data_IF_815907954423
#
_entry.id   IF_815907954423
#
_cell.length_a   1.000
_cell.length_b   1.000
_cell.length_c   1.000
_cell.angle_alpha   90.00
_cell.angle_beta   90.00
_cell.angle_gamma   90.00
#
_symmetry.space_group_name_H-M   'P 1'
#
loop_
_entity.id
_entity.type
_entity.pdbx_description
1 polymer ?
#
# COMPACT_ATOMS: atom_id res chain seq x y z
N UNK A 1 26.88 30.52 49.71
CA UNK A 1 26.87 29.12 48.82
C UNK A 1 25.28 29.36 48.78
N UNK A 2 25.25 29.37 47.45
CA UNK A 2 23.97 29.31 46.88
C UNK A 2 23.86 28.42 46.27
N UNK A 3 23.28 27.32 46.83
CA UNK A 3 22.46 26.68 45.98
C UNK A 3 21.37 26.30 45.21
N UNK A 4 21.62 26.51 43.85
CA UNK A 4 20.94 26.27 42.08
C UNK A 4 20.29 24.96 42.78
N UNK A 5 18.87 25.12 42.56
CA UNK A 5 17.95 23.81 42.51
C UNK A 5 17.94 23.83 41.07
N UNK A 6 18.16 22.78 40.61
CA UNK A 6 17.76 22.72 38.63
C UNK A 6 16.29 22.07 38.98
N UNK A 7 15.29 22.35 37.70
CA UNK A 7 14.02 21.90 37.43
C UNK A 7 14.22 21.53 36.51
N UNK A 8 13.92 20.00 36.25
CA UNK A 8 13.96 18.95 35.34
C UNK A 8 11.97 19.54 34.83
N UNK A 9 11.70 20.01 33.52
CA UNK A 9 10.54 20.12 32.87
C UNK A 9 10.57 18.53 32.24
N UNK A 10 9.76 17.81 32.28
CA UNK A 10 9.42 16.52 31.68
C UNK A 10 8.39 17.35 31.03
N UNK A 11 8.61 17.22 29.31
CA UNK A 11 7.44 17.61 28.69
C UNK A 11 7.32 16.10 28.03
N UNK A 12 5.97 16.12 29.23
CA UNK A 12 5.28 15.02 28.25
C UNK A 12 4.95 15.35 26.76
N UNK A 13 5.20 14.75 26.25
CA UNK A 13 4.39 14.73 24.41
C UNK A 13 3.18 13.87 24.48
N UNK A 14 2.32 14.60 24.22
CA UNK A 14 0.54 14.09 24.58
C UNK A 14 0.35 13.74 22.53
N UNK A 15 1.20 12.11 22.49
CA UNK A 15 0.41 11.44 21.38
C UNK A 15 -0.76 12.00 21.40
N UNK A 16 -1.61 12.91 20.69
CA UNK A 16 -3.22 12.58 20.20
C UNK A 16 -3.25 11.09 18.98
N UNK A 17 -3.76 10.14 19.37
CA UNK A 17 -3.63 9.06 18.42
C UNK A 17 -4.22 9.85 16.99
N UNK A 18 -4.26 9.97 16.13
CA UNK A 18 -4.50 10.06 14.53
C UNK A 18 -5.20 9.26 14.53
N UNK A 19 -7.13 9.85 14.17
CA UNK A 19 -7.96 8.49 14.21
C UNK A 19 -7.19 7.56 12.67
N UNK A 20 -7.33 6.34 12.81
CA UNK A 20 -6.80 5.61 11.98
C UNK A 20 -7.89 5.65 11.05
N UNK A 21 -8.22 5.78 9.84
CA UNK A 21 -9.17 5.86 9.17
C UNK A 21 -9.59 4.76 8.98
N UNK A 22 -11.34 4.48 9.62
CA UNK A 22 -11.33 2.90 9.14
C UNK A 22 -12.57 3.41 7.54
N UNK A 23 -12.42 2.59 6.77
CA UNK A 23 -13.12 2.33 6.05
C UNK A 23 -13.91 1.08 5.82
N UNK A 24 -15.12 0.95 5.50
CA UNK A 24 -15.66 -0.35 5.07
C UNK A 24 -15.42 -1.17 3.82
N UNK A 25 -15.02 -2.42 4.39
CA UNK A 25 -14.88 -3.29 3.48
C UNK A 25 -16.12 -3.49 2.38
N UNK A 26 -15.93 -3.26 1.20
CA UNK A 26 -17.06 -3.70 -0.01
C UNK A 26 -16.82 -4.65 -0.42
N UNK A 27 -17.83 -5.36 -1.06
CA UNK A 27 -17.91 -6.41 -2.07
C UNK A 27 -17.27 -6.29 -3.49
N UNK A 28 -16.70 -7.49 -3.89
CA UNK A 28 -15.56 -7.27 -4.60
C UNK A 28 -16.29 -6.76 -6.01
N UNK A 29 -17.73 -7.43 -6.14
CA UNK A 29 -18.50 -7.12 -7.02
C UNK A 29 -18.80 -5.93 -7.17
N UNK A 30 -19.08 -4.86 -6.19
CA UNK A 30 -19.72 -3.83 -5.92
C UNK A 30 -18.15 -2.72 -6.71
N UNK A 31 -17.27 -3.32 -6.20
CA UNK A 31 -16.24 -2.08 -6.36
C UNK A 31 -15.21 -2.09 -7.44
N UNK A 32 -15.28 -3.82 -8.01
CA UNK A 32 -13.60 -3.83 -8.65
C UNK A 32 -14.60 -5.30 -9.68
N UNK A 33 -13.53 -5.13 -10.70
CA UNK A 33 -14.01 -6.61 -11.80
C UNK A 33 -12.52 -6.81 -12.18
N UNK A 34 -12.26 -7.78 -12.65
CA UNK A 34 -11.38 -9.01 -13.26
C UNK A 34 -10.86 -8.20 -14.54
N UNK A 35 -9.38 -8.38 -14.16
CA UNK A 35 -8.36 -7.63 -15.05
C UNK A 35 -7.98 -8.62 -15.67
N UNK A 36 -7.21 -9.77 -15.26
CA UNK A 36 -6.35 -10.80 -15.89
C UNK A 36 -6.11 -11.90 -15.24
N UNK A 37 -5.65 -13.59 -15.51
CA UNK A 37 -5.08 -14.75 -14.64
C UNK A 37 -6.15 -15.63 -14.63
N UNK A 38 -7.59 -15.33 -15.53
CA UNK A 38 -8.35 -16.08 -15.20
C UNK A 38 -8.20 -17.01 -13.76
N UNK A 39 -8.26 -18.42 -13.81
CA UNK A 39 -8.86 -19.39 -12.65
C UNK A 39 -7.08 -18.64 -11.61
N UNK A 40 -6.76 -18.13 -11.64
CA UNK A 40 -5.95 -17.43 -10.39
C UNK A 40 -6.47 -16.47 -9.77
N UNK A 41 -7.44 -15.88 -9.97
CA UNK A 41 -8.05 -15.10 -9.33
C UNK A 41 -9.58 -15.73 -8.66
N UNK A 42 -9.51 -16.15 -7.38
CA UNK A 42 -10.78 -16.58 -6.60
C UNK A 42 -11.07 -15.68 -5.63
N UNK A 43 -12.22 -15.85 -6.00
CA UNK A 43 -13.36 -14.52 -4.96
C UNK A 43 -13.97 -15.71 -3.81
N UNK A 44 -13.67 -15.14 -2.61
CA UNK A 44 -14.70 -15.77 -1.17
C UNK A 44 -16.28 -15.74 -1.56
N UNK A 45 -16.66 -16.64 -1.00
CA UNK A 45 -18.29 -16.98 -0.73
C UNK A 45 -19.14 -15.66 -0.29
N UNK A 46 -18.63 -14.87 0.58
CA UNK A 46 -19.51 -13.85 1.13
C UNK A 46 -18.29 -12.40 0.15
N UNK A 47 -18.02 -12.44 -0.89
CA UNK A 47 -17.76 -11.76 -1.96
C UNK A 47 -16.53 -10.65 -1.11
N UNK A 48 -16.08 -11.16 -0.02
CA UNK A 48 -15.50 -9.52 0.80
C UNK A 48 -13.67 -9.70 0.49
N UNK A 49 -12.93 -10.72 -0.06
CA UNK A 49 -11.95 -11.09 -0.32
C UNK A 49 -11.48 -11.60 -1.53
N UNK A 50 -10.34 -11.42 -2.46
CA UNK A 50 -9.83 -12.24 -3.39
C UNK A 50 -8.74 -12.88 -2.52
N UNK A 51 -8.67 -14.02 -3.51
CA UNK A 51 -6.78 -14.60 -3.83
C UNK A 51 -6.24 -14.80 -4.73
N UNK A 52 -5.06 -13.67 -4.88
CA UNK A 52 -4.36 -13.97 -6.13
C UNK A 52 -3.27 -14.80 -6.09
N UNK A 53 -3.53 -15.63 -7.13
CA UNK A 53 -2.17 -16.47 -7.65
C UNK A 53 -0.95 -16.42 -8.89
N UNK A 54 0.13 -16.99 -8.68
CA UNK A 54 1.24 -17.08 -9.33
C UNK A 54 1.60 -18.25 -10.00
N UNK A 55 1.47 -18.40 -11.02
CA UNK A 55 2.28 -19.49 -11.58
C UNK A 55 2.81 -19.20 -13.24
N UNK A 56 3.79 -20.75 -13.79
CA UNK A 56 4.52 -20.54 -14.56
C UNK A 56 3.52 -19.69 -16.27
N UNK A 57 2.32 -19.50 -16.17
CA UNK A 57 1.92 -19.82 -16.92
C UNK A 57 1.15 -17.98 -16.74
N UNK A 58 0.77 -17.66 -15.78
CA UNK A 58 0.27 -16.33 -15.82
C UNK A 58 0.64 -15.92 -14.40
N UNK A 59 0.05 -14.51 -13.83
CA UNK A 59 -0.22 -14.44 -12.80
C UNK A 59 -1.54 -14.12 -12.62
N UNK A 60 -2.51 -12.93 -11.79
CA UNK A 60 -3.58 -12.15 -11.56
C UNK A 60 -3.83 -11.03 -10.97
N UNK A 61 -4.96 -10.31 -11.41
CA UNK A 61 -4.86 -8.71 -11.20
C UNK A 61 -6.56 -8.75 -11.38
N UNK A 62 -6.87 -7.74 -10.50
CA UNK A 62 -8.38 -6.81 -10.97
C UNK A 62 -7.66 -5.44 -10.87
N UNK A 63 -9.09 -4.86 -11.06
CA UNK A 63 -8.96 -3.66 -11.37
C UNK A 63 -10.58 -3.13 -10.90
N UNK A 64 -10.24 -1.03 -10.33
CA UNK A 64 -11.57 -0.78 -10.27
C UNK A 64 -12.48 -0.47 -11.01
N UNK A 65 -14.05 -0.66 -11.14
CA UNK A 65 -14.96 -0.43 -11.93
C UNK A 65 -15.27 1.04 -11.99
N UNK A 66 -14.55 1.64 -11.52
CA UNK A 66 -15.04 3.17 -11.68
C UNK A 66 -13.32 3.57 -11.26
N UNK A 67 -12.95 5.22 -12.39
CA UNK A 67 -12.11 5.84 -12.30
C UNK A 67 -12.86 6.89 -11.07
N UNK A 68 -11.22 7.65 -10.64
CA UNK A 68 -11.10 8.72 -9.24
C UNK A 68 -9.84 9.97 -9.72
N UNK A 69 -10.38 10.92 -9.31
CA UNK A 69 -9.90 12.32 -9.33
C UNK A 69 -8.65 12.52 -8.21
N UNK A 70 -9.27 11.97 -6.62
CA UNK A 70 -8.69 11.87 -5.83
C UNK A 70 -9.28 10.96 -4.83
N UNK A 71 -8.66 10.37 -3.42
CA UNK A 71 -9.52 9.21 -2.77
C UNK A 71 -8.56 8.50 -1.53
N UNK A 72 -9.58 7.91 -0.37
CA UNK A 72 -8.63 7.33 0.09
C UNK A 72 -8.76 5.74 -0.04
N UNK A 73 -7.47 5.34 -0.63
CA UNK A 73 -7.79 3.64 -1.07
C UNK A 73 -7.01 2.30 -0.50
N UNK A 74 -7.78 1.84 0.16
CA UNK A 74 -6.97 0.57 0.94
C UNK A 74 -7.53 -0.93 1.06
N UNK A 75 -6.93 -1.50 1.36
CA UNK A 75 -6.98 -3.24 1.29
C UNK A 75 -6.16 -3.63 2.36
N UNK A 76 -6.51 -4.53 3.34
CA UNK A 76 -6.34 -5.20 3.64
C UNK A 76 -5.40 -6.63 3.20
N UNK A 77 -4.02 -6.71 3.03
CA UNK A 77 -3.79 -7.57 1.76
C UNK A 77 -2.72 -8.44 3.04
N UNK A 78 -2.59 -9.94 2.69
CA UNK A 78 -1.78 -10.83 3.52
C UNK A 78 -1.07 -11.18 2.59
N UNK A 79 0.32 -11.59 2.52
CA UNK A 79 1.70 -11.70 1.86
C UNK A 79 1.79 -13.24 1.55
N UNK A 80 1.63 -13.88 0.94
CA UNK A 80 2.71 -15.51 0.46
C UNK A 80 3.55 -15.28 1.30
N UNK A 81 3.53 -16.49 2.17
CA UNK A 81 4.91 -17.15 2.95
C UNK A 81 5.99 -17.64 2.07
N UNK A 82 7.13 -18.39 2.30
CA UNK A 82 8.05 -19.09 1.95
C UNK A 82 9.35 -18.40 0.91
N UNK A 83 9.32 -19.21 -0.53
CA UNK A 83 10.13 -18.50 -1.12
C UNK A 83 9.77 -17.46 -2.51
N UNK A 84 9.55 -16.50 -2.74
CA UNK A 84 8.97 -15.60 -3.35
C UNK A 84 9.82 -14.50 -4.10
N UNK A 85 10.96 -14.92 -4.29
CA UNK A 85 12.39 -14.41 -4.65
C UNK A 85 11.71 -13.81 -6.30
N UNK A 86 11.78 -12.58 -6.75
CA UNK A 86 11.08 -12.09 -7.91
C UNK A 86 9.88 -12.01 -8.32
N UNK A 87 9.04 -12.21 -7.21
CA UNK A 87 7.31 -12.22 -6.96
C UNK A 87 7.23 -10.67 -6.61
N UNK A 88 6.56 -9.47 -7.15
CA UNK A 88 5.72 -8.50 -6.66
C UNK A 88 4.40 -8.86 -6.57
N UNK A 89 3.96 -8.43 -4.89
CA UNK A 89 2.57 -8.36 -5.21
C UNK A 89 2.14 -6.48 -5.56
N UNK A 90 1.42 -6.10 -6.15
CA UNK A 90 1.29 -4.93 -6.36
C UNK A 90 -0.38 -3.97 -5.89
N UNK A 91 -0.34 -2.83 -5.46
CA UNK A 91 -1.25 -2.33 -5.15
C UNK A 91 -1.40 -0.94 -5.12
N UNK A 92 -1.86 -0.33 -6.29
CA UNK A 92 -1.51 0.95 -7.16
C UNK A 92 -2.60 1.64 -7.93
N UNK A 93 -2.61 2.85 -7.92
CA UNK A 93 -3.91 3.96 -8.94
C UNK A 93 -2.47 3.61 -10.21
N UNK A 94 -3.10 4.16 -11.21
CA UNK A 94 -2.73 4.46 -12.47
C UNK A 94 -3.38 4.73 -13.24
N UNK A 95 -3.51 5.71 -14.33
CA UNK A 95 -4.20 5.98 -15.46
C UNK A 95 -3.54 5.60 -17.02
N UNK A 96 -2.46 5.13 -16.31
CA UNK A 96 -1.46 4.07 -17.68
C UNK A 96 -2.59 3.33 -18.65
N UNK A 97 -3.27 2.76 -18.50
CA UNK A 97 -5.15 2.65 -19.46
C UNK A 97 -5.21 3.78 -20.72
N UNK A 98 -5.19 4.62 -20.52
CA UNK A 98 -5.82 5.68 -21.07
C UNK A 98 -4.91 6.77 -21.68
N UNK A 99 -3.34 6.80 -20.97
CA UNK A 99 -2.26 7.82 -21.34
C UNK A 99 -0.75 6.84 -21.21
N UNK A 100 -0.78 6.20 -22.16
CA UNK A 100 0.58 5.37 -22.24
C UNK A 100 1.77 6.10 -22.54
N UNK A 101 2.06 7.13 -22.53
CA UNK A 101 3.51 8.14 -22.25
C UNK A 101 3.55 8.79 -21.16
N UNK A 102 2.47 9.59 -20.67
CA UNK A 102 2.74 10.58 -19.75
C UNK A 102 0.96 10.28 -18.54
N UNK A 103 1.48 8.92 -18.29
CA UNK A 103 0.65 8.53 -17.02
C UNK A 103 1.03 8.43 -15.85
N UNK A 104 0.00 9.10 -14.15
CA UNK A 104 0.48 9.27 -13.60
C UNK A 104 0.01 7.86 -12.45
N UNK A 105 0.92 7.66 -12.15
CA UNK A 105 0.76 6.33 -11.23
C UNK A 105 1.14 6.44 -9.76
N UNK A 106 0.84 5.91 -8.57
CA UNK A 106 1.14 5.46 -7.52
C UNK A 106 1.13 4.17 -6.89
N UNK A 107 2.48 4.00 -6.24
CA UNK A 107 2.17 2.09 -5.76
C UNK A 107 2.75 2.25 -4.73
N UNK A 108 2.31 0.79 -4.18
CA UNK A 108 2.46 -0.19 -3.34
C UNK A 108 3.63 -1.26 -3.96
N UNK A 109 4.45 -1.49 -3.87
CA UNK A 109 5.22 -3.19 -4.52
C UNK A 109 5.83 -3.85 -2.97
N UNK A 110 5.12 -4.84 -2.94
CA UNK A 110 5.37 -5.96 -1.96
C UNK A 110 6.77 -6.26 -2.59
N UNK A 111 7.71 -6.50 -2.63
CA UNK A 111 9.20 -7.24 -2.98
C UNK A 111 9.45 -8.51 -2.48
N UNK A 112 9.52 -9.31 -3.12
CA UNK A 112 9.47 -11.18 -2.60
C UNK A 112 10.73 -11.42 -1.96
N UNK A 113 10.97 -12.35 -1.01
CA UNK A 113 12.13 -12.47 -1.06
C UNK A 113 12.85 -14.08 -1.17
N UNK A 114 14.08 -14.29 -1.00
CA UNK A 114 14.65 -15.73 -0.77
C UNK A 114 14.05 -16.21 0.95
N UNK A 115 13.77 -17.42 0.95
CA UNK A 115 13.18 -18.17 1.79
C UNK A 115 14.03 -17.14 3.18
N UNK A 116 13.32 -16.98 4.19
CA UNK A 116 13.70 -16.33 5.62
C UNK A 116 14.42 -15.00 6.09
N UNK A 117 14.14 -14.54 4.72
CA UNK A 117 14.73 -13.05 4.24
C UNK A 117 13.37 -12.47 4.46
N UNK A 118 13.54 -10.84 5.00
CA UNK A 118 11.70 -9.89 4.99
C UNK A 118 11.51 -9.64 3.83
N UNK A 119 10.20 -9.23 3.91
CA UNK A 119 9.39 -8.82 2.42
C UNK A 119 10.10 -7.41 2.80
N UNK A 120 10.23 -6.60 1.73
CA UNK A 120 10.43 -5.11 1.69
C UNK A 120 8.92 -4.39 1.07
N UNK A 121 8.91 -3.48 1.56
CA UNK A 121 7.23 -2.55 0.89
C UNK A 121 8.57 -1.28 -0.35
N UNK A 122 7.83 -1.08 -1.45
CA UNK A 122 8.72 -0.05 -2.26
C UNK A 122 7.49 0.94 -2.56
N UNK A 123 7.76 2.21 -2.57
CA UNK A 123 6.38 2.90 -2.75
C UNK A 123 7.20 4.09 -3.98
N UNK A 124 6.22 4.04 -4.68
CA UNK A 124 7.25 4.66 -6.32
C UNK A 124 5.73 6.06 -6.87
N UNK A 125 6.23 6.97 -7.14
CA UNK A 125 5.35 7.75 -8.21
C UNK A 125 5.72 8.04 -9.18
N UNK A 126 4.71 8.11 -10.41
CA UNK A 126 4.97 8.51 -11.82
C UNK A 126 4.08 9.85 -11.96
N UNK A 127 4.36 10.57 -12.23
CA UNK A 127 3.10 11.63 -12.38
C UNK A 127 3.88 13.20 -13.47
N UNK A 128 3.33 14.25 -13.52
CA UNK A 128 3.52 15.16 -14.30
C UNK A 128 4.25 15.51 -15.68
N UNK A 129 3.99 14.44 -16.32
CA UNK A 129 4.30 13.38 -17.76
C UNK A 129 5.43 12.69 -17.53
N UNK A 130 6.25 12.54 -16.38
CA UNK A 130 7.61 11.64 -16.39
C UNK A 130 6.63 10.50 -16.09
N UNK A 131 7.14 9.33 -17.08
CA UNK A 131 7.11 7.63 -17.33
C UNK A 131 8.44 7.24 -17.33
N UNK A 132 9.19 7.93 -17.56
CA UNK A 132 10.66 7.10 -17.67
C UNK A 132 11.55 6.81 -16.26
N UNK A 133 11.22 7.53 -15.33
CA UNK A 133 11.52 7.65 -14.09
C UNK A 133 10.68 7.66 -13.06
N UNK A 134 10.89 6.97 -11.79
CA UNK A 134 9.73 6.66 -10.50
C UNK A 134 10.69 7.54 -9.37
N UNK A 135 10.00 8.00 -8.48
CA UNK A 135 10.20 8.11 -7.24
C UNK A 135 10.57 6.96 -6.31
N UNK A 136 11.27 5.95 -6.41
CA UNK A 136 10.51 5.08 -5.38
C UNK A 136 12.13 5.12 -4.15
N UNK A 137 11.16 4.92 -3.60
CA UNK A 137 11.55 4.47 -1.53
C UNK A 137 11.20 3.01 -1.03
N UNK A 138 12.11 2.34 -0.19
CA UNK A 138 11.88 1.10 0.05
C UNK A 138 11.70 1.01 1.88
N UNK A 139 11.25 0.29 2.06
CA UNK A 139 11.35 0.17 3.67
C UNK A 139 11.20 -1.63 3.52
N UNK A 140 11.55 -2.00 5.28
CA UNK A 140 11.48 -2.71 6.13
C UNK A 140 10.36 -2.46 6.93
N UNK A 141 9.34 -3.30 7.34
CA UNK A 141 8.16 -3.34 7.86
C UNK A 141 8.26 -4.44 9.48
N UNK A 142 8.07 -3.07 10.31
CA UNK A 142 8.74 -3.93 11.99
C UNK A 142 7.60 -4.72 11.99
N UNK A 143 6.78 -5.73 11.47
CA UNK A 143 5.62 -6.96 11.28
C UNK A 143 6.34 -7.81 10.29
N UNK A 144 5.91 -9.38 10.85
CA UNK A 144 5.64 -10.33 9.14
C UNK A 144 4.16 -10.13 8.58
N UNK A 145 4.35 -9.15 7.06
CA UNK A 145 3.24 -9.10 6.47
C UNK A 145 2.67 -10.59 6.06
N UNK A 146 3.45 -11.75 6.36
CA UNK A 146 3.07 -12.70 5.67
C UNK A 146 1.75 -13.92 6.83
N UNK A 147 2.02 -13.55 8.07
CA UNK A 147 1.50 -14.40 9.40
C UNK A 147 -0.05 -13.87 9.51
N UNK A 148 -0.54 -12.69 9.08
CA UNK A 148 -1.92 -11.69 8.77
C UNK A 148 -1.98 -10.66 7.84
N UNK A 149 -3.42 -10.78 7.76
CA UNK A 149 -3.37 -9.36 6.69
C UNK A 149 -3.44 -7.80 7.52
N UNK A 150 -2.43 -7.00 7.04
CA UNK A 150 -2.33 -5.88 6.90
C UNK A 150 -2.85 -4.66 6.19
N UNK A 151 -3.64 -3.54 6.83
CA UNK A 151 -4.22 -2.48 5.85
C UNK A 151 -2.58 -1.59 4.99
N UNK A 152 -3.13 -1.39 4.13
CA UNK A 152 -2.19 -0.57 3.37
C UNK A 152 -2.81 0.01 2.70
N UNK A 153 -2.96 1.58 2.70
CA UNK A 153 -3.56 2.39 2.60
C UNK A 153 -2.78 3.87 1.48
N UNK A 154 -3.56 4.18 0.34
CA UNK A 154 -2.59 5.07 -0.23
C UNK A 154 -4.19 6.71 -0.45
N UNK A 155 -3.86 7.82 0.77
CA UNK A 155 -4.63 9.06 0.33
C UNK A 155 -3.70 9.98 0.05
N UNK A 156 -4.60 10.05 -1.42
CA UNK A 156 -4.56 10.91 -2.54
C UNK A 156 -4.99 12.08 -2.21
N UNK A 157 -4.78 13.24 -2.10
CA UNK A 157 -5.71 14.72 -2.13
C UNK A 157 -5.09 15.38 -3.74
N UNK A 158 -5.78 16.39 -3.87
CA UNK A 158 -5.13 17.95 -4.42
C UNK A 158 -3.31 17.85 -3.92
N UNK A 159 -3.35 18.23 -2.80
CA UNK A 159 -2.50 18.60 -2.16
C UNK A 159 -1.02 17.68 -1.70
N UNK A 160 -1.12 16.24 -1.77
CA UNK A 160 0.10 15.73 -0.81
C UNK A 160 -0.79 14.07 -1.34
N UNK A 161 0.40 13.01 -1.20
CA UNK A 161 0.14 11.74 -1.26
C UNK A 161 0.69 11.38 0.37
N UNK A 162 0.01 10.75 0.71
CA UNK A 162 0.30 9.62 1.92
C UNK A 162 0.21 8.21 1.90
N UNK A 163 1.38 7.89 2.02
CA UNK A 163 1.30 6.02 2.29
C UNK A 163 1.00 5.57 3.74
N UNK A 164 0.13 4.63 3.60
CA UNK A 164 0.03 4.23 5.21
C UNK A 164 0.23 2.46 5.37
N UNK A 165 1.27 1.83 5.38
CA UNK A 165 1.24 0.73 5.54
C UNK A 165 0.65 -0.22 6.42
N UNK A 166 0.56 0.69 7.85
CA UNK A 166 -0.32 -0.23 8.64
C UNK A 166 -1.26 1.16 8.96
N UNK A 167 -2.83 0.23 10.33
CA UNK A 167 -3.98 1.39 10.44
C UNK A 167 -2.54 2.00 11.40
N UNK A 168 -1.66 2.10 11.87
CA UNK A 168 -0.79 2.79 12.85
C UNK A 168 -0.08 4.29 11.88
N UNK A 169 -1.05 5.78 11.99
CA UNK A 169 -0.83 6.67 11.83
C UNK A 169 1.05 7.25 11.71
N UNK A 170 1.95 6.82 12.97
CA UNK A 170 3.04 6.72 12.77
C UNK A 170 3.74 6.34 12.09
N UNK A 171 3.49 5.56 10.84
CA UNK A 171 4.53 5.25 10.13
C UNK A 171 4.29 5.69 8.06
N UNK A 172 3.72 7.17 8.35
CA UNK A 172 3.01 7.56 7.57
C UNK A 172 4.07 8.31 7.09
N UNK A 173 3.99 8.18 5.15
CA UNK A 173 4.80 8.85 4.15
C UNK A 173 4.73 9.68 3.41
N UNK A 174 4.64 10.84 3.44
CA UNK A 174 4.00 11.91 2.60
C UNK A 174 4.65 12.43 1.74
N UNK A 175 4.46 12.28 0.37
CA UNK A 175 5.06 12.91 -0.91
C UNK A 175 4.70 14.38 -1.28
N UNK A 176 4.82 15.03 -2.35
CA UNK A 176 3.98 15.61 -3.43
C UNK A 176 5.02 15.35 -4.76
N UNK A 177 3.51 16.10 -5.50
CA UNK A 177 3.76 15.77 -6.79
C UNK A 177 4.82 15.91 -7.59
#
# INVERSE_FOLDING_TARGET
>A
MATSTLFFVFFLLLFAPMAAFDVPTIPFSEGFSHLFGNDNLIRSKDDRSVRLSLNRYSGSGFISSELYEHGFFSASIKLPRDYTAGVVVAFYTSNGDIFSNTHDELDFEFLGNVRGKDWRIQTNVYGNGSTARGREERYLVPFDPTEAAHRYSILWTPDYIMYCPSSLPSIGMTETW
#
